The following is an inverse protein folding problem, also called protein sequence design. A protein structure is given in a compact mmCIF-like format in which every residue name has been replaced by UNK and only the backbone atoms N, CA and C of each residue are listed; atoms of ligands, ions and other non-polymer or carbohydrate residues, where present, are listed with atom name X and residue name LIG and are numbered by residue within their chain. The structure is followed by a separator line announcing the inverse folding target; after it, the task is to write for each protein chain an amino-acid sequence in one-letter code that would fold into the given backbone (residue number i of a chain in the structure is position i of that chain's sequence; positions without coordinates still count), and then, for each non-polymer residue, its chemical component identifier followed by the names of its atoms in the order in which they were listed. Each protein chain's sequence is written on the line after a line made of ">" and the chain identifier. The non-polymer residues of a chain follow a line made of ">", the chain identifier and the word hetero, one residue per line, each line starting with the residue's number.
data_IF_359631308799
#
_entry.id   IF_359631308799
#
_cell.length_a   1.000
_cell.length_b   1.000
_cell.length_c   1.000
_cell.angle_alpha   90.00
_cell.angle_beta   90.00
_cell.angle_gamma   90.00
#
_symmetry.space_group_name_H-M   'P 1'
#
loop_
_entity.id
_entity.type
_entity.pdbx_description
1 polymer ?
#
# COMPACT_ATOMS: atom_id res chain seq x y z
N UNK A 1 -21.28 16.94 22.04
CA UNK A 1 -22.44 15.53 21.86
C UNK A 1 -21.10 14.62 21.76
N UNK A 2 -21.67 13.37 21.89
CA UNK A 2 -21.06 11.91 21.93
C UNK A 2 -21.09 11.48 20.44
N UNK A 3 -19.82 10.62 20.28
CA UNK A 3 -19.74 9.63 18.90
C UNK A 3 -20.82 8.55 18.97
N UNK A 4 -21.74 8.28 18.30
CA UNK A 4 -21.98 6.56 17.76
C UNK A 4 -21.37 6.44 16.76
N UNK A 5 -22.05 4.95 16.47
CA UNK A 5 -21.39 3.90 15.47
C UNK A 5 -22.07 2.83 15.03
N UNK A 6 -21.83 2.58 14.03
CA UNK A 6 -22.56 1.38 13.34
C UNK A 6 -21.28 1.06 12.44
N UNK A 7 -21.00 -0.68 12.37
CA UNK A 7 -20.57 -1.75 11.52
C UNK A 7 -21.12 -2.43 10.46
N UNK A 8 -21.09 -2.73 9.36
CA UNK A 8 -21.19 -3.37 8.24
C UNK A 8 -20.37 -3.99 8.19
N UNK A 9 -20.39 -4.91 6.54
CA UNK A 9 -19.64 -5.91 6.14
C UNK A 9 -20.03 -5.52 4.53
N UNK A 10 -18.85 -6.32 3.95
CA UNK A 10 -19.73 -6.04 2.33
C UNK A 10 -18.53 -7.20 1.81
N UNK A 11 -19.01 -7.61 1.03
CA UNK A 11 -17.68 -9.00 0.00
C UNK A 11 -17.69 -8.01 -1.09
N UNK A 12 -16.48 -7.97 -1.74
CA UNK A 12 -16.24 -7.42 -3.41
C UNK A 12 -16.13 -8.82 -3.80
N UNK A 13 -16.26 -7.90 -5.37
CA UNK A 13 -15.88 -9.23 -5.86
C UNK A 13 -14.74 -8.66 -6.87
N UNK A 14 -13.46 -9.52 -7.30
CA UNK A 14 -12.65 -9.16 -8.14
C UNK A 14 -13.07 -9.50 -9.74
N UNK A 15 -12.93 -8.63 -10.40
CA UNK A 15 -13.23 -8.74 -11.47
C UNK A 15 -12.56 -10.10 -12.77
N UNK A 16 -11.16 -10.26 -12.09
CA UNK A 16 -10.24 -11.21 -12.45
C UNK A 16 -9.70 -11.91 -11.03
N UNK A 17 -9.51 -13.15 -10.92
CA UNK A 17 -8.40 -13.52 -9.72
C UNK A 17 -7.13 -12.74 -9.88
N UNK A 18 -7.19 -12.63 -8.35
CA UNK A 18 -5.94 -11.36 -7.94
C UNK A 18 -4.63 -12.63 -7.08
N UNK A 19 -4.25 -12.96 -8.35
CA UNK A 19 -2.89 -14.08 -8.09
C UNK A 19 -2.08 -13.56 -7.13
N UNK A 20 -1.76 -14.10 -5.79
CA UNK A 20 -0.88 -13.58 -5.20
C UNK A 20 0.22 -14.51 -4.53
N UNK A 21 1.18 -14.29 -4.29
CA UNK A 21 2.01 -15.34 -3.53
C UNK A 21 1.81 -16.37 -2.45
N UNK A 22 0.53 -16.21 -2.49
CA UNK A 22 -0.08 -16.73 -1.08
C UNK A 22 -1.09 -17.70 -1.36
N UNK A 23 -1.54 -17.16 -2.95
CA UNK A 23 -3.08 -17.91 -3.32
C UNK A 23 -3.67 -16.82 -4.14
N UNK A 24 -4.80 -17.36 -4.94
CA UNK A 24 -5.70 -16.58 -5.30
C UNK A 24 -6.90 -16.41 -4.92
N UNK A 25 -7.19 -14.60 -4.82
CA UNK A 25 -8.15 -14.57 -4.41
C UNK A 25 -9.46 -13.83 -5.10
N UNK A 26 -10.79 -14.47 -5.12
CA UNK A 26 -11.74 -14.21 -5.86
C UNK A 26 -12.83 -12.93 -5.42
N UNK A 27 -12.37 -12.97 -4.45
CA UNK A 27 -13.20 -12.16 -3.50
C UNK A 27 -12.52 -11.03 -2.36
N UNK A 28 -13.21 -10.34 -1.97
CA UNK A 28 -12.39 -9.41 -1.14
C UNK A 28 -13.41 -8.79 0.33
N UNK A 29 -13.29 -9.64 1.11
CA UNK A 29 -14.06 -9.12 2.78
C UNK A 29 -13.96 -8.21 3.48
N UNK A 30 -14.56 -6.97 3.97
CA UNK A 30 -14.27 -6.13 4.56
C UNK A 30 -15.37 -5.95 5.31
N UNK A 31 -14.91 -5.23 6.99
CA UNK A 31 -15.80 -4.53 7.81
C UNK A 31 -15.75 -2.79 7.28
N UNK A 32 -17.01 -1.74 7.48
CA UNK A 32 -16.55 -1.02 7.89
C UNK A 32 -17.35 -0.05 8.45
N UNK A 33 -16.71 0.48 9.73
CA UNK A 33 -17.00 1.88 10.63
C UNK A 33 -17.64 2.45 10.24
N UNK A 34 -18.89 2.92 10.62
CA UNK A 34 -19.35 4.21 10.62
C UNK A 34 -19.26 4.99 11.66
N UNK A 35 -18.82 6.23 11.75
CA UNK A 35 -18.71 6.85 13.04
C UNK A 35 -19.84 8.17 12.56
N UNK A 36 -20.59 8.23 13.73
CA UNK A 36 -21.64 9.82 13.55
C UNK A 36 -21.05 10.84 14.92
N UNK A 37 -20.98 12.36 14.62
CA UNK A 37 -21.02 13.05 15.44
C UNK A 37 -21.69 14.53 15.36
N UNK A 38 -22.56 14.74 15.81
CA UNK A 38 -23.87 15.68 15.33
C UNK A 38 -24.33 15.60 14.46
N UNK A 39 -24.32 16.08 13.10
CA UNK A 39 -24.81 15.88 11.88
C UNK A 39 -23.70 15.41 10.85
N UNK A 40 -22.57 14.96 11.16
CA UNK A 40 -21.03 14.58 10.64
C UNK A 40 -21.44 13.47 10.18
N UNK A 41 -21.10 12.71 8.97
CA UNK A 41 -20.56 11.22 9.24
C UNK A 41 -19.30 10.84 8.92
N UNK A 42 -18.91 10.13 8.93
CA UNK A 42 -17.59 9.32 8.29
C UNK A 42 -17.69 7.80 8.63
N UNK A 43 -16.99 6.98 7.21
CA UNK A 43 -16.83 6.04 6.96
C UNK A 43 -15.56 5.70 6.54
N UNK A 44 -14.68 4.44 7.10
CA UNK A 44 -13.75 3.96 7.22
C UNK A 44 -13.69 2.11 7.24
N UNK A 45 -13.11 1.64 6.46
CA UNK A 45 -12.81 0.41 5.74
C UNK A 45 -11.99 -0.14 6.75
N UNK A 46 -12.57 -1.51 7.13
CA UNK A 46 -11.36 -2.23 8.02
C UNK A 46 -11.28 -3.84 7.45
N UNK A 47 -10.55 -3.59 6.66
CA UNK A 47 -9.98 -4.61 5.54
C UNK A 47 -8.59 -5.82 5.89
N UNK A 48 -8.91 -6.73 6.67
CA UNK A 48 -7.34 -7.87 7.03
C UNK A 48 -7.52 -8.37 5.71
N UNK A 49 -5.95 -8.66 5.42
CA UNK A 49 -6.01 -10.14 4.34
C UNK A 49 -5.87 -11.19 5.31
N UNK A 50 -6.61 -12.28 5.31
CA UNK A 50 -6.75 -13.37 5.94
C UNK A 50 -5.22 -14.39 6.22
N UNK A 51 -4.58 -14.13 5.22
CA UNK A 51 -3.25 -14.81 5.36
C UNK A 51 -1.86 -14.13 5.31
N UNK A 52 -1.78 -12.53 5.49
CA UNK A 52 -1.07 -11.73 5.47
C UNK A 52 -1.40 -10.49 7.11
N UNK A 53 -2.58 -10.48 7.35
CA UNK A 53 -2.24 -8.92 8.37
C UNK A 53 -2.17 -9.68 9.50
N UNK A 54 -1.14 -8.85 10.33
CA UNK A 54 -1.36 -9.33 11.52
C UNK A 54 -2.12 -9.33 12.53
N UNK A 55 -3.60 -9.16 12.49
CA UNK A 55 -4.44 -8.78 12.87
C UNK A 55 -5.70 -9.47 12.00
N UNK A 56 -5.34 -10.17 11.17
CA UNK A 56 -6.26 -11.31 10.84
C UNK A 56 -6.74 -12.37 11.91
N UNK A 57 -8.03 -12.77 11.83
CA UNK A 57 -9.16 -13.86 12.76
C UNK A 57 -10.03 -14.02 12.48
N UNK A 58 -10.82 -15.22 12.71
CA UNK A 58 -11.97 -15.58 12.39
C UNK A 58 -12.93 -14.09 12.39
N UNK A 59 -13.78 -14.23 11.77
CA UNK A 59 -14.81 -13.27 11.00
C UNK A 59 -15.33 -13.00 12.57
N UNK A 60 -16.38 -13.87 13.33
CA UNK A 60 -17.44 -13.42 14.49
C UNK A 60 -15.99 -12.76 15.62
N UNK A 61 -14.55 -13.24 15.83
CA UNK A 61 -13.90 -12.44 16.62
C UNK A 61 -13.39 -10.94 16.52
N UNK A 62 -12.99 -11.06 15.07
CA UNK A 62 -12.87 -9.80 14.09
C UNK A 62 -13.86 -8.73 14.48
N UNK A 63 -14.94 -8.89 13.85
CA UNK A 63 -16.37 -7.82 14.66
C UNK A 63 -16.26 -7.70 15.97
N UNK A 64 -16.34 -8.54 16.89
CA UNK A 64 -16.72 -8.87 18.31
C UNK A 64 -15.48 -7.58 18.33
N UNK A 65 -13.98 -7.73 18.03
CA UNK A 65 -13.23 -7.04 18.75
C UNK A 65 -12.90 -5.82 18.50
N UNK A 66 -13.44 -5.44 16.63
CA UNK A 66 -13.65 -4.40 16.32
C UNK A 66 -14.68 -3.47 16.98
N UNK A 67 -15.94 -3.94 17.31
CA UNK A 67 -17.07 -3.85 18.31
C UNK A 67 -16.76 -2.99 19.43
N UNK A 68 -15.88 -3.65 20.05
CA UNK A 68 -15.59 -3.12 21.23
C UNK A 68 -14.50 -1.99 21.54
N UNK A 69 -13.72 -1.93 20.19
CA UNK A 69 -13.03 -0.54 20.40
C UNK A 69 -13.81 0.87 20.09
N UNK A 70 -14.93 0.15 18.80
CA UNK A 70 -15.59 1.46 18.59
C UNK A 70 -16.76 1.69 19.84
N UNK A 71 -16.68 1.00 21.06
CA UNK A 71 -17.51 1.06 22.00
C UNK A 71 -16.88 1.90 22.90
N UNK A 72 -15.47 1.52 23.37
CA UNK A 72 -14.71 2.22 23.95
C UNK A 72 -14.41 3.91 23.36
N UNK A 73 -14.07 3.92 22.36
CA UNK A 73 -13.77 5.55 21.51
C UNK A 73 -15.32 6.11 21.27
N UNK A 74 -16.45 5.48 21.27
CA UNK A 74 -17.57 6.21 21.68
C UNK A 74 -17.49 6.87 23.32
N UNK A 75 -17.35 5.55 23.97
CA UNK A 75 -17.59 6.58 25.74
C UNK A 75 -16.27 7.49 26.14
N UNK A 76 -15.35 7.17 25.46
CA UNK A 76 -14.33 7.88 25.84
C UNK A 76 -13.71 9.22 25.23
N UNK A 77 -14.23 9.62 23.52
CA UNK A 77 -13.66 9.92 22.33
C UNK A 77 -12.17 10.01 22.34
N UNK A 78 -11.10 8.92 22.66
CA UNK A 78 -10.14 8.45 22.69
C UNK A 78 -9.41 7.25 22.47
N UNK A 79 -8.63 7.43 21.04
CA UNK A 79 -8.63 5.99 19.87
C UNK A 79 -8.28 5.37 20.70
N UNK A 80 -8.50 4.23 21.11
CA UNK A 80 -7.61 3.33 22.15
C UNK A 80 -6.20 2.89 21.85
N UNK A 81 -5.44 3.08 22.93
CA UNK A 81 -4.36 2.53 22.89
C UNK A 81 -3.77 0.66 22.25
N UNK A 82 -4.67 0.39 22.75
CA UNK A 82 -4.62 -1.53 22.18
C UNK A 82 -4.62 -1.47 20.33
N UNK A 83 -5.68 -0.67 19.82
CA UNK A 83 -5.70 -0.54 18.28
C UNK A 83 -4.50 -0.46 17.95
N UNK A 84 -3.12 -0.21 18.45
CA UNK A 84 -1.73 0.27 18.01
C UNK A 84 -1.65 -1.17 17.29
N UNK A 85 -2.22 -2.52 17.64
CA UNK A 85 -1.63 -4.21 17.58
C UNK A 85 -3.19 -4.23 16.22
N UNK A 86 -3.94 -3.54 16.24
CA UNK A 86 -4.85 -4.01 15.16
C UNK A 86 -4.67 -3.02 13.82
N UNK A 87 -3.57 -2.91 13.08
CA UNK A 87 -3.68 -1.84 11.89
C UNK A 87 -5.17 -1.73 11.14
N UNK A 88 -5.38 -2.99 10.25
CA UNK A 88 -6.71 -2.60 9.81
C UNK A 88 -8.04 -1.83 10.22
N UNK A 89 -8.55 -2.10 11.49
CA UNK A 89 -9.02 -1.80 12.26
C UNK A 89 -8.73 -0.20 12.54
N UNK A 90 -7.61 0.18 13.03
CA UNK A 90 -7.18 1.42 13.53
C UNK A 90 -7.20 2.61 12.07
N UNK A 91 -6.85 2.11 11.23
CA UNK A 91 -7.08 2.31 9.58
C UNK A 91 -8.44 3.08 9.11
N UNK A 92 -9.13 1.70 9.52
CA UNK A 92 -10.70 1.93 9.59
C UNK A 92 -11.00 3.51 10.19
N UNK A 93 -11.28 3.26 11.81
CA UNK A 93 -11.37 4.02 12.97
C UNK A 93 -10.66 5.77 12.38
N UNK A 94 -9.66 5.61 11.90
CA UNK A 94 -9.15 7.09 11.75
C UNK A 94 -9.25 7.63 10.41
N UNK A 95 -9.86 6.59 9.49
CA UNK A 95 -10.39 7.35 8.71
C UNK A 95 -11.58 7.77 8.95
N UNK A 96 -12.58 7.45 9.34
CA UNK A 96 -13.75 7.50 9.77
C UNK A 96 -13.80 8.94 10.89
N UNK A 97 -13.22 9.08 11.65
CA UNK A 97 -12.56 10.19 12.24
C UNK A 97 -12.08 11.39 11.42
N UNK A 98 -11.28 11.05 10.27
CA UNK A 98 -10.52 11.97 9.68
C UNK A 98 -12.00 12.61 8.60
N UNK A 99 -12.91 11.57 8.37
CA UNK A 99 -14.17 12.17 7.62
C UNK A 99 -15.17 13.23 8.22
N UNK A 100 -14.98 12.50 9.46
CA UNK A 100 -15.96 13.26 10.29
C UNK A 100 -15.78 14.75 11.07
N UNK A 101 -14.17 14.87 11.24
CA UNK A 101 -13.94 16.30 11.53
C UNK A 101 -13.36 16.90 9.87
N UNK A 102 -13.62 16.37 8.69
CA UNK A 102 -13.71 17.06 7.36
C UNK A 102 -15.42 17.35 7.47
N UNK A 103 -15.98 17.11 7.95
CA UNK A 103 -17.77 17.46 7.81
C UNK A 103 -18.58 16.36 6.70
N UNK A 104 -17.86 14.96 6.84
CA UNK A 104 -18.17 14.12 6.14
C UNK A 104 -17.83 13.94 4.63
N UNK A 105 -16.79 15.27 4.37
CA UNK A 105 -15.99 15.33 3.11
C UNK A 105 -15.19 13.91 2.79
N UNK A 106 -15.17 13.46 1.39
CA UNK A 106 -13.97 12.52 1.37
C UNK A 106 -12.78 12.99 0.92
N UNK A 107 -12.79 14.33 1.02
CA UNK A 107 -11.61 14.92 1.30
C UNK A 107 -10.43 15.12 2.65
N UNK A 108 -10.14 13.99 3.17
CA UNK A 108 -9.84 13.89 4.45
C UNK A 108 -8.95 15.08 5.01
N UNK A 109 -8.01 15.34 4.03
CA UNK A 109 -6.86 16.34 4.41
C UNK A 109 -6.87 17.19 3.12
N UNK A 110 -6.33 18.64 3.91
CA UNK A 110 -6.48 20.01 2.81
C UNK A 110 -5.20 19.91 1.94
N UNK A 111 -5.19 19.10 1.15
CA UNK A 111 -3.88 18.64 0.42
C UNK A 111 -4.59 19.29 -1.46
N UNK A 112 -3.07 19.72 -2.26
CA UNK A 112 -3.69 20.02 -4.03
C UNK A 112 -4.42 18.90 -4.63
N UNK A 113 -4.25 17.39 -3.82
CA UNK A 113 -5.21 16.42 -4.35
C UNK A 113 -6.42 16.43 -3.87
N UNK A 114 -6.63 16.37 -2.63
CA UNK A 114 -7.86 16.57 -2.25
C UNK A 114 -8.51 17.40 -2.82
N UNK A 115 -7.84 19.00 -3.11
CA UNK A 115 -8.75 19.68 -3.92
C UNK A 115 -8.80 19.66 -5.60
N UNK A 116 -8.43 18.20 -5.83
CA UNK A 116 -8.30 18.34 -7.25
C UNK A 116 -7.39 18.91 -8.27
N UNK A 117 -6.27 19.63 -7.65
CA UNK A 117 -5.73 20.27 -8.50
C UNK A 117 -4.63 19.61 -9.38
N UNK A 118 -4.12 18.55 -8.35
CA UNK A 118 -2.70 17.66 -8.90
C UNK A 118 -3.28 16.05 -8.37
N UNK A 119 -3.10 15.28 -9.25
CA UNK A 119 -3.17 13.80 -9.36
C UNK A 119 -1.79 13.40 -8.97
N UNK A 120 -1.64 12.12 -8.06
CA UNK A 120 -0.65 11.36 -7.70
C UNK A 120 -0.13 10.13 -8.61
N UNK A 121 1.26 10.50 -9.02
CA UNK A 121 1.61 9.24 -9.83
C UNK A 121 1.76 7.86 -9.29
N UNK A 122 1.13 7.30 -10.23
CA UNK A 122 0.94 5.77 -9.61
C UNK A 122 1.67 4.51 -10.60
N UNK A 123 2.38 3.54 -9.92
CA UNK A 123 2.97 2.57 -10.82
C UNK A 123 1.69 1.94 -11.88
N UNK A 124 2.20 0.92 -12.76
CA UNK A 124 1.28 0.20 -13.20
C UNK A 124 1.67 -1.48 -12.69
N UNK A 125 0.52 -1.69 -12.05
CA UNK A 125 0.94 -2.89 -11.36
C UNK A 125 0.29 -4.17 -12.32
N UNK A 126 1.79 -5.02 -12.78
CA UNK A 126 1.39 -6.56 -13.16
C UNK A 126 1.26 -7.39 -12.80
N UNK A 127 0.09 -8.01 -12.29
CA UNK A 127 -0.10 -9.38 -11.76
C UNK A 127 0.77 -10.14 -12.17
N UNK A 128 0.68 -11.49 -11.60
CA UNK A 128 1.52 -12.89 -11.78
C UNK A 128 0.72 -13.41 -12.63
N UNK A 129 0.89 -14.45 -13.74
CA UNK A 129 -0.04 -14.75 -14.38
C UNK A 129 1.01 -15.54 -15.63
N UNK A 130 0.59 -16.33 -16.63
CA UNK A 130 1.42 -16.90 -17.67
C UNK A 130 2.20 -15.88 -18.18
N UNK A 131 3.36 -16.11 -19.07
CA UNK A 131 4.27 -15.07 -19.49
C UNK A 131 3.08 -14.38 -21.04
N UNK A 132 2.42 -15.33 -21.66
CA UNK A 132 2.15 -14.04 -22.68
C UNK A 132 0.82 -13.57 -21.89
N UNK A 133 0.57 -13.19 -20.49
CA UNK A 133 -0.85 -12.89 -19.79
C UNK A 133 0.05 -11.59 -19.56
N UNK A 134 0.98 -11.81 -18.43
CA UNK A 134 1.92 -11.04 -18.31
C UNK A 134 2.66 -9.59 -19.40
N UNK A 135 2.73 -10.74 -20.46
CA UNK A 135 3.23 -9.74 -21.85
C UNK A 135 2.00 -8.53 -22.30
N UNK A 136 0.84 -9.13 -22.29
CA UNK A 136 -0.23 -7.90 -22.90
C UNK A 136 -0.14 -7.17 -21.77
N UNK A 137 -0.40 -7.44 -20.10
CA UNK A 137 -0.05 -6.58 -18.97
C UNK A 137 0.30 -5.93 -19.15
N UNK A 138 1.88 -5.86 -19.53
CA UNK A 138 2.77 -4.76 -19.75
C UNK A 138 2.56 -3.99 -21.13
N UNK A 139 1.87 -4.23 -21.92
CA UNK A 139 1.89 -3.68 -23.06
C UNK A 139 0.79 -3.00 -23.00
N UNK A 140 -0.19 -2.92 -22.42
CA UNK A 140 -1.55 -2.24 -21.81
C UNK A 140 -1.27 -1.34 -21.02
N UNK A 141 -0.41 -1.45 -20.22
CA UNK A 141 0.53 -0.40 -19.41
C UNK A 141 1.03 0.76 -19.62
N UNK A 142 2.01 0.25 -20.83
CA UNK A 142 2.73 0.91 -21.55
C UNK A 142 1.66 1.99 -22.57
N UNK A 143 1.03 1.83 -23.17
CA UNK A 143 -0.04 1.80 -24.37
C UNK A 143 -0.90 3.04 -23.48
N UNK A 144 -1.45 2.73 -22.06
CA UNK A 144 -2.13 3.86 -20.75
C UNK A 144 -0.88 4.90 -20.39
N UNK A 145 0.51 4.98 -20.52
CA UNK A 145 1.59 6.11 -20.46
C UNK A 145 1.86 5.82 -18.75
N UNK A 146 1.87 5.02 -18.60
CA UNK A 146 2.67 4.06 -17.33
C UNK A 146 4.06 4.59 -17.84
N UNK A 147 4.80 5.23 -16.79
CA UNK A 147 6.33 4.99 -16.95
C UNK A 147 6.87 4.43 -15.42
N UNK A 148 6.42 3.90 -14.50
CA UNK A 148 6.89 3.02 -13.48
C UNK A 148 6.17 1.77 -13.72
N UNK A 149 6.01 0.30 -14.00
CA UNK A 149 6.11 -0.29 -13.87
C UNK A 149 6.42 -1.48 -12.82
N UNK A 150 5.79 -1.89 -12.06
CA UNK A 150 5.83 -2.96 -10.83
C UNK A 150 5.47 -4.44 -11.42
N UNK A 151 6.44 -5.56 -11.94
CA UNK A 151 6.55 -6.75 -12.15
C UNK A 151 6.48 -7.67 -10.92
N UNK A 152 5.25 -8.28 -10.54
CA UNK A 152 5.47 -9.89 -9.64
C UNK A 152 5.82 -10.72 -10.65
N UNK A 153 7.42 -11.20 -9.13
CA UNK A 153 8.35 -12.45 -9.78
C UNK A 153 8.16 -13.44 -8.46
N UNK A 154 8.67 -14.68 -8.90
CA UNK A 154 8.86 -15.59 -8.10
C UNK A 154 7.63 -16.97 -7.94
N UNK A 155 7.09 -16.22 -9.25
CA UNK A 155 5.55 -17.60 -9.52
C UNK A 155 5.79 -18.32 -10.41
N UNK A 156 6.88 -18.13 -11.29
CA UNK A 156 6.63 -18.50 -12.33
C UNK A 156 8.07 -19.29 -12.70
N UNK A 157 8.30 -20.05 -14.05
CA UNK A 157 10.06 -20.63 -13.67
C UNK A 157 11.30 -19.45 -13.93
N UNK A 158 12.07 -19.47 -13.34
CA UNK A 158 12.63 -18.26 -13.40
C UNK A 158 13.88 -17.45 -14.74
N UNK A 159 13.53 -18.41 -15.60
CA UNK A 159 13.96 -18.23 -16.65
C UNK A 159 13.13 -17.40 -17.69
N UNK A 160 11.85 -17.74 -17.73
CA UNK A 160 11.00 -17.25 -18.32
C UNK A 160 10.62 -15.74 -17.73
N UNK A 161 10.54 -15.53 -16.01
CA UNK A 161 11.13 -14.07 -15.30
C UNK A 161 11.79 -13.47 -16.05
N UNK A 162 12.86 -13.65 -16.27
CA UNK A 162 13.91 -13.13 -17.01
C UNK A 162 14.11 -12.59 -18.02
N UNK A 163 13.20 -13.23 -19.09
CA UNK A 163 13.00 -13.36 -20.44
C UNK A 163 11.80 -12.07 -20.63
N UNK A 164 10.39 -12.31 -19.58
CA UNK A 164 9.80 -11.16 -19.55
C UNK A 164 10.62 -9.61 -18.93
N UNK A 165 11.41 -9.53 -18.44
CA UNK A 165 12.27 -8.27 -17.40
C UNK A 165 13.23 -7.65 -18.90
N UNK A 166 13.85 -9.04 -19.65
CA UNK A 166 14.81 -8.65 -20.83
C UNK A 166 13.91 -8.03 -22.19
N UNK A 167 12.90 -8.75 -22.15
CA UNK A 167 11.50 -7.69 -23.30
C UNK A 167 11.30 -6.62 -22.98
N UNK A 168 10.74 -6.01 -21.63
CA UNK A 168 10.90 -4.77 -21.44
C UNK A 168 11.72 -3.79 -21.41
N UNK A 169 12.94 -4.70 -21.15
CA UNK A 169 14.26 -3.92 -21.19
C UNK A 169 14.51 -3.33 -22.65
N UNK A 170 14.33 -4.21 -23.59
CA UNK A 170 14.82 -4.42 -25.37
C UNK A 170 13.68 -3.69 -25.92
N UNK A 171 12.35 -3.16 -25.49
CA UNK A 171 11.33 -2.32 -25.58
C UNK A 171 11.99 -0.54 -25.40
N UNK A 172 11.89 -0.82 -24.36
CA UNK A 172 12.26 0.42 -23.29
C UNK A 172 13.32 0.83 -22.56
N UNK A 173 14.00 1.81 -22.65
CA UNK A 173 15.43 2.81 -21.77
C UNK A 173 15.19 2.52 -20.08
N UNK A 174 15.61 2.42 -19.26
CA UNK A 174 15.74 2.91 -18.26
C UNK A 174 15.36 4.20 -17.98
N UNK A 175 15.31 5.36 -18.81
CA UNK A 175 14.76 6.75 -18.89
C UNK A 175 13.62 6.93 -19.31
N UNK A 176 12.89 5.70 -19.89
CA UNK A 176 11.52 5.90 -20.55
C UNK A 176 10.69 4.99 -19.28
N UNK A 177 11.19 4.05 -19.00
CA UNK A 177 10.14 3.16 -17.59
C UNK A 177 11.37 3.17 -16.28
N UNK A 178 10.81 3.22 -15.38
CA UNK A 178 10.95 2.62 -14.33
C UNK A 178 10.66 1.35 -13.95
N UNK A 179 11.50 0.35 -13.64
CA UNK A 179 10.74 -1.14 -13.46
C UNK A 179 11.40 -1.32 -12.01
N UNK A 180 10.35 -2.09 -11.18
CA UNK A 180 10.42 -2.10 -9.95
C UNK A 180 9.73 -4.00 -10.23
N UNK A 181 10.66 -4.61 -9.53
CA UNK A 181 10.20 -6.28 -9.09
C UNK A 181 9.81 -6.53 -7.57
N UNK A 182 9.00 -7.49 -7.35
CA UNK A 182 8.48 -7.58 -6.43
C UNK A 182 8.03 -9.47 -6.19
N UNK A 183 9.23 -9.36 -5.39
CA UNK A 183 9.67 -11.12 -4.76
C UNK A 183 8.47 -11.83 -4.01
N UNK A 184 7.96 -10.92 -2.89
CA UNK A 184 7.17 -11.28 -2.05
C UNK A 184 7.55 -12.06 -1.41
N UNK A 185 8.94 -12.30 -0.57
CA UNK A 185 9.43 -13.37 -0.26
C UNK A 185 10.15 -14.52 -0.84
N UNK A 186 9.92 -14.64 -2.18
CA UNK A 186 9.80 -16.00 -2.78
C UNK A 186 11.40 -16.56 -3.10
N UNK A 187 12.26 -15.97 -2.66
CA UNK A 187 13.31 -16.58 -2.98
C UNK A 187 13.92 -17.25 -2.08
N UNK A 188 14.71 -18.17 -2.03
CA UNK A 188 15.69 -18.71 -1.12
C UNK A 188 16.82 -18.14 -0.68
N UNK A 189 17.18 -18.09 0.65
CA UNK A 189 18.27 -17.26 1.15
C UNK A 189 19.46 -17.53 0.16
N UNK A 190 19.78 -18.86 -0.26
CA UNK A 190 20.94 -19.32 -0.50
C UNK A 190 21.34 -19.04 -2.04
N UNK A 191 19.99 -18.28 -2.88
CA UNK A 191 19.65 -18.30 -4.06
C UNK A 191 19.58 -16.58 -4.83
N UNK A 192 19.09 -16.14 -3.29
CA UNK A 192 18.86 -14.56 -3.60
C UNK A 192 19.70 -13.47 -3.93
N UNK A 193 20.85 -13.55 -2.95
CA UNK A 193 22.07 -12.69 -4.33
C UNK A 193 22.10 -12.99 -5.68
N UNK A 194 22.13 -14.71 -6.05
CA UNK A 194 22.30 -14.71 -7.29
C UNK A 194 21.45 -14.48 -8.28
N UNK A 195 20.18 -14.42 -8.01
CA UNK A 195 19.16 -13.95 -8.59
C UNK A 195 19.34 -12.54 -8.54
N UNK A 196 19.57 -11.59 -7.30
CA UNK A 196 19.82 -10.08 -7.42
C UNK A 196 20.86 -9.66 -8.54
N UNK A 197 21.57 -10.22 -8.74
CA UNK A 197 22.76 -10.15 -9.38
C UNK A 197 22.35 -10.36 -11.29
N UNK A 198 21.36 -11.49 -11.52
CA UNK A 198 21.09 -11.98 -12.54
C UNK A 198 19.99 -10.25 -12.89
N UNK A 199 18.91 -9.68 -11.91
CA UNK A 199 18.40 -8.83 -12.13
C UNK A 199 19.10 -7.72 -12.49
N UNK A 200 20.04 -7.60 -11.77
CA UNK A 200 20.94 -6.11 -11.68
C UNK A 200 21.26 -5.58 -13.02
N UNK A 201 21.25 -6.71 -14.20
CA UNK A 201 21.52 -6.58 -15.70
C UNK A 201 20.94 -5.68 -16.64
N UNK A 202 19.11 -5.07 -15.76
CA UNK A 202 17.99 -4.82 -16.68
C UNK A 202 17.60 -3.80 -15.77
N UNK A 203 18.76 -2.99 -15.30
CA UNK A 203 18.35 -1.89 -14.72
C UNK A 203 17.56 -1.37 -13.82
N UNK A 204 16.83 -2.79 -12.95
CA UNK A 204 16.15 -2.38 -12.38
C UNK A 204 16.15 -1.45 -10.94
N UNK A 205 14.88 -0.38 -10.78
CA UNK A 205 15.17 0.45 -9.89
C UNK A 205 15.33 -0.12 -8.78
N UNK A 206 14.35 -1.12 -8.04
CA UNK A 206 14.35 -1.71 -6.66
C UNK A 206 13.28 -3.17 -7.11
N UNK A 207 13.99 -4.33 -6.11
CA UNK A 207 12.81 -5.32 -5.70
C UNK A 207 12.41 -5.16 -4.27
N UNK A 208 11.40 -5.53 -4.30
CA UNK A 208 10.42 -5.86 -2.60
C UNK A 208 10.71 -7.01 -2.70
N UNK A 209 11.08 -7.12 -1.13
CA UNK A 209 10.84 -8.50 -0.28
C UNK A 209 11.29 -9.58 -1.24
N UNK A 210 13.00 -9.66 -0.96
CA UNK A 210 13.65 -10.70 -2.41
C UNK A 210 13.15 -12.26 -0.96
N UNK A 211 13.31 -12.02 0.02
CA UNK A 211 13.36 -13.15 1.04
C UNK A 211 11.71 -13.28 1.93
N UNK A 212 11.93 -14.00 2.33
CA UNK A 212 10.73 -14.46 3.68
C UNK A 212 11.17 -13.29 4.96
N UNK A 213 10.00 -12.75 5.15
CA UNK A 213 10.05 -11.88 6.23
C UNK A 213 10.61 -12.87 7.52
N UNK A 214 10.72 -11.85 8.86
CA UNK A 214 11.53 -12.06 10.06
C UNK A 214 12.55 -12.84 10.05
N UNK A 215 13.95 -12.45 9.01
CA UNK A 215 14.87 -12.90 8.69
C UNK A 215 15.88 -11.87 8.73
N UNK A 216 15.73 -11.11 9.97
CA UNK A 216 16.75 -9.30 9.99
C UNK A 216 18.35 -9.26 9.37
N UNK A 217 18.53 -10.50 10.03
CA UNK A 217 20.04 -10.60 9.70
C UNK A 217 20.35 -11.00 8.12
N UNK A 218 19.64 -11.83 7.33
CA UNK A 218 19.77 -12.29 6.15
C UNK A 218 19.44 -11.33 5.32
N UNK A 219 18.47 -10.10 5.18
CA UNK A 219 17.80 -9.23 4.71
C UNK A 219 18.66 -8.12 4.88
N UNK A 220 19.57 -7.51 6.28
CA UNK A 220 20.32 -6.73 6.17
C UNK A 220 21.76 -7.40 5.54
N UNK A 221 22.07 -8.03 5.54
CA UNK A 221 23.46 -8.58 4.74
C UNK A 221 23.13 -8.78 2.98
N UNK A 222 21.91 -9.01 2.93
CA UNK A 222 21.38 -8.52 1.40
C UNK A 222 21.32 -7.17 0.87
N UNK A 223 21.01 -6.06 1.95
CA UNK A 223 20.95 -4.93 1.83
C UNK A 223 22.04 -4.32 1.64
N UNK A 224 23.04 -5.04 2.55
CA UNK A 224 24.44 -4.49 1.97
C UNK A 224 24.90 -4.72 0.63
N UNK A 225 24.83 -5.90 0.29
CA UNK A 225 25.51 -6.40 -0.54
C UNK A 225 24.58 -6.77 -2.18
N UNK A 226 23.72 -6.54 -2.34
CA UNK A 226 22.88 -6.15 -3.44
C UNK A 226 23.12 -5.21 -4.17
N UNK A 227 23.63 -5.44 -5.65
CA UNK A 227 23.72 -4.54 -6.68
C UNK A 227 22.37 -3.91 -7.45
N UNK A 228 21.24 -4.37 -7.00
CA UNK A 228 19.90 -3.65 -6.80
C UNK A 228 19.37 -3.30 -5.61
N UNK A 229 18.56 -2.02 -5.30
CA UNK A 229 18.14 -1.44 -4.36
C UNK A 229 16.98 -2.31 -3.57
N UNK A 230 17.32 -2.76 -2.44
CA UNK A 230 15.58 -3.27 -2.14
C UNK A 230 14.68 -2.71 -1.10
N UNK A 231 13.67 -3.06 -1.04
CA UNK A 231 12.08 -2.52 -0.39
C UNK A 231 11.91 -3.63 0.30
N UNK A 232 11.45 -3.08 1.68
CA UNK A 232 11.05 -3.93 2.45
C UNK A 232 9.33 -3.52 2.01
N UNK A 233 8.24 -5.05 2.70
CA UNK A 233 7.11 -4.66 2.46
C UNK A 233 6.33 -5.68 3.74
N UNK A 234 6.67 -6.98 3.27
CA UNK A 234 5.48 -8.03 4.43
C UNK A 234 7.18 -7.94 5.51
N UNK A 235 7.48 -7.61 5.74
CA UNK A 235 8.69 -7.65 6.75
C UNK A 235 8.26 -6.59 7.47
N UNK A 236 7.81 -5.45 7.45
CA UNK A 236 6.98 -3.93 8.36
C UNK A 236 6.16 -4.60 8.98
N UNK A 237 5.27 -5.72 8.50
CA UNK A 237 3.68 -6.23 9.13
C UNK A 237 3.76 -6.61 10.48
N UNK A 238 3.02 -6.42 11.47
CA UNK A 238 3.27 -6.17 12.94
C UNK A 238 4.54 -5.88 13.73
N UNK A 239 5.10 -5.04 12.80
CA UNK A 239 5.86 -3.87 13.78
C UNK A 239 5.33 -2.79 14.45
N UNK A 240 4.80 -2.77 15.23
CA UNK A 240 3.43 -1.62 15.31
C UNK A 240 4.28 -0.25 16.27
N UNK A 241 5.34 -1.12 17.55
CA UNK A 241 5.83 -0.28 18.13
C UNK A 241 6.95 0.95 17.60
N UNK A 242 7.17 2.18 18.04
CA UNK A 242 7.89 3.11 17.54
C UNK A 242 9.40 2.18 17.46
N UNK A 243 9.69 1.54 18.82
CA UNK A 243 10.93 1.41 19.00
C UNK A 243 11.52 0.06 18.50
N UNK A 244 10.37 -0.94 18.21
CA UNK A 244 10.55 -1.72 17.30
C UNK A 244 10.87 -1.64 15.39
N UNK A 245 10.04 -0.59 15.20
CA UNK A 245 10.53 -0.03 13.97
C UNK A 245 11.78 0.57 13.72
N UNK A 246 12.33 1.26 14.48
CA UNK A 246 13.54 1.70 14.48
C UNK A 246 14.85 0.71 14.69
N UNK A 247 14.39 -0.10 15.12
CA UNK A 247 15.54 -1.33 15.41
C UNK A 247 15.80 -2.27 14.17
N UNK A 248 14.46 -2.51 13.31
CA UNK A 248 14.27 -3.00 12.64
C UNK A 248 14.64 -2.46 11.00
N UNK A 249 14.77 -0.65 11.51
CA UNK A 249 14.87 -0.55 9.82
C UNK A 249 17.15 -0.10 10.44
N UNK A 250 17.47 0.06 11.44
CA UNK A 250 18.83 -0.15 11.64
C UNK A 250 19.07 -1.35 11.97
N UNK A 251 19.09 -2.65 12.02
CA UNK A 251 19.12 -3.90 11.61
C UNK A 251 19.69 -4.20 10.07
N UNK A 252 18.47 -3.78 9.65
CA UNK A 252 18.23 -4.20 8.06
C UNK A 252 18.95 -3.08 6.91
N UNK A 253 19.00 -1.66 7.65
CA UNK A 253 19.45 -0.41 6.63
C UNK A 253 18.77 -0.94 5.24
N UNK A 254 17.82 -0.64 5.13
CA UNK A 254 16.83 -0.82 3.14
C UNK A 254 17.19 0.22 2.88
N UNK A 255 16.86 0.71 1.44
CA UNK A 255 17.29 1.25 0.49
C UNK A 255 15.71 1.83 0.82
N UNK A 256 14.32 1.05 0.83
CA UNK A 256 13.28 1.59 0.85
C UNK A 256 12.59 0.50 1.99
N UNK A 257 11.32 1.30 1.95
CA UNK A 257 9.93 0.92 2.24
C UNK A 257 8.44 0.94 1.60
N UNK A 258 8.10 0.16 1.55
CA UNK A 258 6.44 -0.04 1.01
C UNK A 258 5.47 0.03 2.16
N UNK A 259 4.83 0.91 2.47
CA UNK A 259 4.11 1.34 3.42
C UNK A 259 2.62 0.73 2.51
N UNK A 260 1.70 0.18 3.55
CA UNK A 260 0.00 -0.29 3.44
C UNK A 260 -0.22 0.10 4.52
N UNK A 261 -1.29 1.06 4.68
CA UNK A 261 -1.82 1.60 5.90
C UNK A 261 -2.34 0.94 6.69
N UNK A 262 -3.32 -0.13 5.96
CA UNK A 262 -4.33 -1.37 6.66
C UNK A 262 -3.19 -2.99 7.30
N UNK A 263 -2.11 -2.38 6.84
CA UNK A 263 -1.20 -3.51 6.93
C UNK A 263 -0.23 -3.04 8.42
N UNK A 264 0.57 -1.62 7.90
CA UNK A 264 1.45 -0.97 8.65
C UNK A 264 1.15 0.13 9.82
N UNK A 265 -0.32 -0.13 10.86
CA UNK A 265 -0.43 0.42 11.62
C UNK A 265 -0.98 2.03 11.64
N UNK A 266 -2.15 1.36 10.77
CA UNK A 266 -3.08 2.62 10.26
C UNK A 266 -2.23 4.00 9.73
N UNK A 267 -3.22 4.89 9.67
CA UNK A 267 -2.59 6.40 8.93
C UNK A 267 -1.58 6.68 9.50
N UNK A 268 -1.42 6.56 10.96
CA UNK A 268 -0.54 7.07 12.22
C UNK A 268 0.56 6.23 12.11
N UNK A 269 0.63 5.22 12.05
CA UNK A 269 1.52 3.92 11.86
C UNK A 269 2.40 4.54 10.64
N UNK A 270 2.02 4.53 9.74
CA UNK A 270 2.57 5.26 8.62
C UNK A 270 3.31 6.30 8.54
N UNK A 271 2.51 7.30 9.18
CA UNK A 271 3.47 8.46 9.09
C UNK A 271 4.23 8.52 9.84
N UNK A 272 4.24 7.54 11.12
CA UNK A 272 5.81 7.34 12.01
C UNK A 272 7.04 6.64 11.26
N UNK A 273 6.11 5.28 10.24
CA UNK A 273 7.00 4.62 9.62
C UNK A 273 8.25 5.53 8.50
N UNK A 274 7.05 6.71 8.19
CA UNK A 274 7.86 7.51 6.58
C UNK A 274 8.61 8.25 7.47
N UNK A 275 8.62 9.11 9.18
CA UNK A 275 9.46 10.22 10.06
C UNK A 275 10.56 9.24 10.21
N UNK A 276 10.46 7.93 10.24
CA UNK A 276 11.77 6.82 10.66
C UNK A 276 12.11 6.95 9.79
N UNK A 277 12.32 6.53 8.44
CA UNK A 277 12.38 6.61 7.21
C UNK A 277 13.65 7.69 6.57
N UNK A 278 12.58 8.57 6.65
CA UNK A 278 13.45 10.01 6.33
C UNK A 278 14.72 10.20 7.17
N UNK A 279 14.31 10.37 8.64
CA UNK A 279 15.64 10.36 9.76
C UNK A 279 17.36 9.54 9.25
N UNK A 280 16.77 8.30 8.85
CA UNK A 280 17.80 7.39 8.26
C UNK A 280 18.05 7.33 6.81
N UNK A 281 17.45 8.31 6.15
CA UNK A 281 17.85 8.26 4.65
C UNK A 281 16.87 7.30 3.73
N UNK A 282 16.09 6.61 3.71
CA UNK A 282 15.66 5.09 3.26
C UNK A 282 14.01 6.06 2.89
N UNK A 283 14.06 5.76 1.54
CA UNK A 283 13.18 5.80 0.78
C UNK A 283 11.76 4.87 0.96
N UNK A 284 10.81 6.09 0.51
CA UNK A 284 9.16 5.02 1.31
C UNK A 284 8.42 5.54 -0.08
N UNK A 285 7.67 4.43 -0.21
CA UNK A 285 6.21 4.68 -1.22
C UNK A 285 4.84 4.44 -0.70
N UNK A 286 3.85 4.21 -0.26
CA UNK A 286 2.37 4.07 -0.75
C UNK A 286 1.73 2.99 -1.37
N UNK A 287 0.97 1.91 -0.75
CA UNK A 287 0.60 1.20 -1.68
C UNK A 287 -0.90 0.91 -1.13
N UNK A 288 -1.83 0.56 -1.46
CA UNK A 288 -2.95 -0.48 -1.19
C UNK A 288 -2.64 -1.47 -0.92
N UNK A 289 -3.74 -2.38 0.02
CA UNK A 289 -3.54 -3.75 0.22
C UNK A 289 -4.91 -4.31 0.09
N UNK A 290 -5.27 -4.19 -1.37
CA UNK A 290 -6.31 -4.52 -1.73
C UNK A 290 -7.79 -4.11 -1.48
N UNK A 291 -7.67 -2.75 -0.48
CA UNK A 291 -9.23 -2.49 -0.15
C UNK A 291 -9.92 -1.99 -1.27
N UNK A 292 -11.30 -2.02 -1.28
CA UNK A 292 -12.39 -1.06 -1.59
C UNK A 292 -11.89 0.37 -2.13
N UNK A 293 -12.95 1.25 -3.11
CA UNK A 293 -12.70 2.82 -3.38
C UNK A 293 -12.58 3.71 -2.00
N UNK A 294 -13.23 2.88 -0.67
CA UNK A 294 -13.32 3.66 0.57
C UNK A 294 -12.28 3.73 0.84
N UNK A 295 -11.48 2.47 1.67
CA UNK A 295 -10.15 2.39 1.49
C UNK A 295 -9.09 3.20 1.32
N UNK A 296 -9.23 2.45 -0.62
CA UNK A 296 -7.84 3.38 -1.22
C UNK A 296 -8.42 4.51 -1.44
N UNK A 297 -9.46 5.75 -1.07
CA UNK A 297 -9.75 6.93 -1.34
C UNK A 297 -8.89 7.14 -0.11
N UNK A 298 -8.67 6.64 1.18
CA UNK A 298 -8.05 7.13 2.56
C UNK A 298 -6.56 6.50 2.61
N UNK A 299 -6.17 5.85 1.59
CA UNK A 299 -4.76 5.67 1.45
C UNK A 299 -4.23 6.64 0.42
N UNK A 300 -4.46 7.32 -0.76
CA UNK A 300 -4.43 8.09 -1.31
C UNK A 300 -4.43 9.59 -0.98
N UNK A 301 -5.87 9.80 -0.12
CA UNK A 301 -5.76 11.47 0.86
C UNK A 301 -4.54 11.21 1.97
N UNK A 302 -4.09 9.98 2.62
CA UNK A 302 -2.36 9.89 3.04
C UNK A 302 -1.12 10.18 2.76
N UNK A 303 -1.34 9.51 1.40
CA UNK A 303 -0.33 9.45 0.44
C UNK A 303 -0.09 11.19 -0.22
N UNK A 304 -1.05 12.34 -0.27
CA UNK A 304 -1.22 13.49 -0.30
C UNK A 304 -0.83 14.22 0.19
N UNK A 305 -1.43 13.95 2.16
CA UNK A 305 -0.85 14.17 2.76
C UNK A 305 0.63 14.56 3.37
N UNK A 306 1.36 13.11 3.44
CA UNK A 306 2.53 12.46 3.58
C UNK A 306 3.74 13.00 2.67
N UNK A 307 3.20 13.42 1.10
CA UNK A 307 4.82 13.60 0.30
C UNK A 307 4.08 15.02 -0.55
N UNK A 308 2.96 15.76 -0.75
CA UNK A 308 2.40 16.74 -1.00
C UNK A 308 2.55 18.36 0.07
N UNK A 309 2.39 17.74 1.01
CA UNK A 309 2.64 18.99 1.87
C UNK A 309 3.71 19.60 1.90
N UNK A 310 3.56 21.19 2.04
CA UNK A 310 4.75 21.83 1.73
C UNK A 310 5.08 21.74 2.99
N UNK A 311 5.10 21.14 3.85
CA UNK A 311 6.13 21.51 5.36
C UNK A 311 6.98 20.09 5.63
N UNK A 312 6.19 18.61 4.52
CA UNK A 312 6.80 17.85 4.68
C UNK A 312 8.00 18.11 3.67
N UNK A 313 8.04 18.94 2.88
CA UNK A 313 9.66 19.48 1.76
C UNK A 313 10.68 19.69 2.48
N UNK A 314 10.31 20.51 3.02
CA UNK A 314 11.74 21.21 3.18
C UNK A 314 12.96 20.47 3.98
N UNK A 315 12.40 18.90 4.38
CA UNK A 315 13.59 18.22 4.90
C UNK A 315 14.27 17.11 4.18
N UNK A 316 13.64 16.99 2.85
CA UNK A 316 14.22 16.01 1.80
C UNK A 316 14.71 16.35 0.64
N UNK A 317 15.80 17.18 0.36
CA UNK A 317 16.51 17.32 -0.94
C UNK A 317 15.87 17.38 -2.10
N UNK A 318 14.27 17.54 -2.33
CA UNK A 318 14.05 18.26 -3.18
C UNK A 318 13.81 17.02 -4.20
N UNK A 319 13.46 15.66 -3.79
CA UNK A 319 13.31 14.74 -4.12
C UNK A 319 11.47 14.79 -4.92
N UNK A 320 11.81 14.15 -5.96
CA UNK A 320 9.86 14.26 -6.85
C UNK A 320 9.67 12.79 -6.54
N UNK A 321 8.29 12.89 -5.80
CA UNK A 321 7.63 12.04 -5.17
C UNK A 321 7.35 10.72 -6.17
N UNK A 322 7.96 9.78 -5.87
CA UNK A 322 7.92 8.40 -6.16
C UNK A 322 6.38 7.86 -6.95
N UNK A 323 6.75 7.14 -8.16
CA UNK A 323 5.19 6.64 -8.46
C UNK A 323 4.55 5.60 -7.06
N UNK A 324 3.44 6.08 -6.81
CA UNK A 324 2.72 5.33 -5.74
C UNK A 324 1.96 3.82 -6.11
N UNK A 325 1.34 2.77 -5.00
CA UNK A 325 0.91 1.96 -5.26
C UNK A 325 -0.67 1.74 -5.65
N UNK A 326 -1.58 3.06 -6.11
CA UNK A 326 -2.68 3.04 -5.98
C UNK A 326 -3.48 2.78 -7.18
N UNK A 327 -3.02 1.60 -7.83
CA UNK A 327 -3.85 1.37 -9.29
C UNK A 327 -5.05 0.32 -8.57
N UNK A 328 -5.46 0.05 -7.83
CA UNK A 328 -6.18 -1.11 -7.40
C UNK A 328 -7.54 -0.88 -7.61
N UNK A 329 -8.18 0.02 -7.68
CA UNK A 329 -9.50 0.62 -7.61
C UNK A 329 -10.15 0.25 -8.94
N UNK A 330 -9.75 -0.63 -9.36
CA UNK A 330 -10.64 -1.21 -10.75
C UNK A 330 -10.57 -2.67 -10.99
N UNK A 331 -10.27 -3.31 -9.95
CA UNK A 331 -9.53 -4.72 -9.42
C UNK A 331 -11.38 -5.44 -9.14
N UNK A 332 -12.32 -4.41 -8.94
CA UNK A 332 -13.77 -5.04 -8.44
C UNK A 332 -14.75 -4.97 -9.54
N UNK A 333 -15.93 -5.75 -9.38
CA UNK A 333 -17.02 -5.34 -10.44
C UNK A 333 -17.96 -4.61 -9.14
N UNK A 334 -17.77 -4.91 -8.41
CA UNK A 334 -19.25 -3.92 -7.97
C UNK A 334 -18.47 -3.08 -6.26
N UNK A 335 -17.31 -2.37 -6.72
CA UNK A 335 -16.59 -1.19 -5.89
C UNK A 335 -17.68 -0.41 -5.38
N UNK A 336 -17.34 0.22 -4.49
CA UNK A 336 -17.92 1.37 -4.11
C UNK A 336 -17.91 2.66 -4.78
N UNK A 337 -18.54 3.63 -4.85
CA UNK A 337 -18.19 4.14 -5.91
C UNK A 337 -17.57 5.61 -5.16
N UNK A 338 -16.65 5.99 -5.22
CA UNK A 338 -15.74 7.35 -4.73
C UNK A 338 -15.53 8.38 -5.95
N UNK A 339 -15.08 9.51 -5.72
CA UNK A 339 -14.73 11.03 -6.87
C UNK A 339 -13.15 10.44 -7.18
N UNK A 340 -12.62 9.01 -7.16
CA UNK A 340 -11.26 8.34 -7.79
C UNK A 340 -11.06 8.21 -9.28
N UNK A 341 -10.08 9.05 -9.65
CA UNK A 341 -10.25 8.78 -11.20
C UNK A 341 -8.99 8.26 -11.99
N UNK A 342 -8.58 7.24 -12.38
CA UNK A 342 -7.00 7.30 -13.01
C UNK A 342 -7.00 7.52 -14.39
N UNK A 343 -6.01 8.72 -14.33
CA UNK A 343 -6.24 9.63 -16.20
C UNK A 343 -4.53 9.63 -16.41
N UNK A 344 -4.22 8.40 -17.50
CA UNK A 344 -2.40 7.96 -17.68
C UNK A 344 -1.95 7.29 -16.79
N UNK A 345 -1.08 8.19 -15.87
CA UNK A 345 -0.37 7.16 -15.40
C UNK A 345 -0.78 8.25 -13.98
N UNK A 346 -1.76 9.01 -13.31
CA UNK A 346 -2.01 9.03 -12.18
C UNK A 346 -3.34 8.90 -12.17
N UNK A 347 -3.85 8.89 -10.38
CA UNK A 347 -4.82 8.67 -10.19
C UNK A 347 -5.26 10.35 -9.30
N UNK A 348 -6.68 10.75 -9.66
CA UNK A 348 -7.09 11.86 -9.40
C UNK A 348 -8.75 12.17 -8.56
N UNK A 349 -8.11 13.03 -7.74
CA UNK A 349 -9.52 13.19 -6.74
C UNK A 349 -10.37 14.30 -7.85
N UNK A 350 -11.56 13.50 -7.65
CA UNK A 350 -12.57 14.59 -8.88
C UNK A 350 -14.17 14.54 -7.86
N UNK A 351 -13.94 14.98 -6.95
CA UNK A 351 -15.32 15.60 -6.07
C UNK A 351 -15.69 16.42 -6.85
N UNK A 352 -17.01 16.46 -7.08
CA UNK A 352 -18.30 16.99 -8.34
C UNK A 352 -17.79 18.59 -7.89
N UNK A 353 -18.03 19.94 -8.40
CA UNK A 353 -18.15 20.87 -8.45
C UNK A 353 -19.54 20.63 -8.13
N UNK A 354 -20.10 20.77 -6.53
CA UNK A 354 -21.12 21.46 -5.79
C UNK A 354 -21.71 21.98 -6.91
N UNK A 355 -23.14 21.64 -7.52
CA UNK A 355 -23.74 22.15 -8.43
C UNK A 355 -24.80 23.42 -7.65
#
# INVERSE_FOLDING_TARGET
>A
MSYTYNIYERTLHFRNPAGTSRGTYLTRHSWYVELEHGRCRGVGECAPLPDLSCDAMPHDDYEATLRGFCEEFCRTGVVPAGLADYPSMLFGLETALSQVARRGSLALFDTPFGRGEVGITINGLVWMGTFDEMYHRIEEKLKAGFRCVKLKIGAIDWQKEIELISFVRSCFGKEQIELRVDANGGFANCEAMKKLEQLSRYDIHSIEQPIRQKQWKEMGELCRHSPIPIALDEELIGVNSADRKAELLETICPQYIVLKPSLHGGMSGCEQWVDLSRQMGIGSWITSALESNVGLNAVAQLTAKIYMDKGHQEGCGGTAMMPQGLGTGQLFTDNIEVPLQIVGDKLWFRAGKEA
#
